data_IF_119240809365
#
_entry.id   IF_119240809365
#
_cell.length_a   1.000
_cell.length_b   1.000
_cell.length_c   1.000
_cell.angle_alpha   90.00
_cell.angle_beta   90.00
_cell.angle_gamma   90.00
#
_symmetry.space_group_name_H-M   'P 1'
#
loop_
_entity.id
_entity.type
_entity.pdbx_description
1 polymer ?
#
# COMPACT_ATOMS: atom_id res chain seq x y z
N UNK A 1 17.29 2.99 -24.96
CA UNK A 1 17.82 2.67 -23.46
C UNK A 1 16.41 1.08 -23.51
N UNK A 2 17.66 0.05 -23.45
CA UNK A 2 16.56 -1.12 -22.83
C UNK A 2 15.97 -1.46 -21.88
N UNK A 3 15.17 -1.42 -21.59
CA UNK A 3 14.24 -1.93 -20.38
C UNK A 3 14.31 -2.93 -20.05
N UNK A 4 15.19 -3.37 -19.11
CA UNK A 4 14.97 -5.32 -18.36
C UNK A 4 14.20 -5.62 -18.26
N UNK A 5 13.81 -6.79 -17.98
CA UNK A 5 12.07 -7.07 -17.92
C UNK A 5 11.76 -6.94 -16.24
N UNK A 6 12.07 -6.71 -15.46
CA UNK A 6 11.76 -5.80 -13.76
C UNK A 6 11.60 -4.45 -14.36
N UNK A 7 11.99 -3.69 -14.75
CA UNK A 7 11.92 -2.41 -15.02
C UNK A 7 10.53 -2.42 -16.02
N UNK A 8 10.06 -2.54 -16.98
CA UNK A 8 9.13 -3.25 -17.54
C UNK A 8 8.01 -3.34 -16.62
N UNK A 9 7.79 -4.10 -15.64
CA UNK A 9 6.54 -4.61 -14.73
C UNK A 9 6.33 -3.14 -13.22
N UNK A 10 7.80 -2.73 -12.77
CA UNK A 10 7.70 -1.72 -12.69
C UNK A 10 6.94 -0.50 -13.15
N UNK A 11 7.24 -0.09 -14.41
CA UNK A 11 6.56 0.88 -15.39
C UNK A 11 4.97 0.71 -15.40
N UNK A 12 4.55 -1.06 -15.78
CA UNK A 12 3.17 -1.25 -15.92
C UNK A 12 2.23 -1.22 -14.84
N UNK A 13 3.12 -1.40 -13.62
CA UNK A 13 2.33 -1.05 -12.42
C UNK A 13 1.91 0.39 -12.12
N UNK A 14 3.17 1.30 -12.14
CA UNK A 14 2.69 2.66 -12.67
C UNK A 14 1.40 3.11 -13.16
N UNK A 15 1.71 3.08 -14.53
CA UNK A 15 0.53 2.69 -15.72
C UNK A 15 -0.81 2.25 -14.79
N UNK A 16 -0.88 1.07 -13.94
CA UNK A 16 -1.95 0.33 -13.64
C UNK A 16 -2.58 1.30 -12.74
N UNK A 17 -1.58 1.73 -11.50
CA UNK A 17 -2.67 2.61 -10.68
C UNK A 17 -4.00 4.02 -10.89
N UNK A 18 -3.60 4.96 -11.86
CA UNK A 18 -4.44 5.58 -12.56
C UNK A 18 -5.83 4.70 -12.97
N UNK A 19 -5.40 3.68 -13.64
CA UNK A 19 -6.50 2.66 -14.00
C UNK A 19 -7.16 2.27 -12.41
N UNK A 20 -6.67 1.80 -11.91
CA UNK A 20 -7.54 1.08 -10.47
C UNK A 20 -7.97 2.69 -10.13
N UNK A 21 -7.75 3.80 -10.05
CA UNK A 21 -7.83 5.13 -9.36
C UNK A 21 -9.54 5.32 -10.01
N UNK A 22 -9.36 5.08 -11.26
CA UNK A 22 -10.73 5.86 -11.94
C UNK A 22 -11.73 4.60 -11.90
N UNK A 23 -11.57 3.37 -11.88
CA UNK A 23 -12.62 2.74 -11.76
C UNK A 23 -12.79 2.55 -10.32
N UNK A 24 -12.02 3.01 -9.08
CA UNK A 24 -12.86 3.18 -7.67
C UNK A 24 -13.38 4.91 -7.21
N UNK A 25 -12.94 5.50 -8.12
CA UNK A 25 -13.32 6.87 -8.07
C UNK A 25 -15.04 7.29 -9.21
N UNK A 26 -14.85 6.24 -9.85
CA UNK A 26 -16.52 7.00 -11.11
C UNK A 26 -16.55 5.64 -11.21
N UNK A 27 -18.68 5.69 -10.96
CA UNK A 27 -19.03 4.66 -11.36
C UNK A 27 -19.24 3.88 -13.20
N UNK A 28 -17.73 3.91 -13.68
CA UNK A 28 -17.41 4.03 -15.16
C UNK A 28 -18.82 3.09 -15.89
N UNK A 29 -19.51 1.93 -15.57
CA UNK A 29 -20.19 0.73 -15.59
C UNK A 29 -22.10 1.78 -15.88
N UNK A 30 -21.88 2.76 -15.12
CA UNK A 30 -23.07 3.61 -14.52
C UNK A 30 -23.65 3.09 -13.41
N UNK A 31 -23.95 3.48 -12.50
CA UNK A 31 -24.84 3.73 -10.83
C UNK A 31 -25.14 2.22 -10.71
N UNK A 32 -25.55 0.96 -12.11
CA UNK A 32 -26.06 -0.20 -11.58
C UNK A 32 -24.94 -1.10 -11.68
N UNK A 33 -23.44 -0.37 -11.66
CA UNK A 33 -21.97 -1.24 -12.86
C UNK A 33 -21.65 -1.10 -11.24
N UNK A 34 -21.76 -0.33 -10.15
CA UNK A 34 -21.04 0.17 -8.61
C UNK A 34 -20.26 -1.52 -8.59
N UNK A 35 -20.61 -2.87 -8.76
CA UNK A 35 -20.37 -3.57 -8.06
C UNK A 35 -18.98 -4.30 -8.79
N UNK A 36 -19.51 -4.11 -10.02
CA UNK A 36 -18.47 -4.08 -11.69
C UNK A 36 -16.49 -3.68 -11.13
N UNK A 37 -17.13 -2.07 -11.17
CA UNK A 37 -15.78 -1.20 -10.77
C UNK A 37 -15.32 -1.62 -9.59
N UNK A 38 -15.93 -1.90 -8.47
CA UNK A 38 -15.33 -2.57 -6.93
C UNK A 38 -14.43 -3.53 -7.58
N UNK A 39 -14.92 -4.83 -8.32
CA UNK A 39 -14.35 -6.19 -8.77
C UNK A 39 -13.14 -5.89 -9.66
N UNK A 40 -13.17 -4.71 -10.51
CA UNK A 40 -12.48 -4.39 -11.36
C UNK A 40 -10.89 -3.69 -10.69
N UNK A 41 -11.46 -3.10 -10.02
CA UNK A 41 -10.31 -2.15 -8.76
C UNK A 41 -9.94 -2.81 -8.38
N UNK A 42 -10.41 -4.09 -7.63
CA UNK A 42 -9.73 -4.83 -6.88
C UNK A 42 -8.67 -5.68 -7.59
N UNK A 43 -9.30 -6.98 -8.47
CA UNK A 43 -8.31 -7.13 -10.18
C UNK A 43 -7.18 -6.49 -10.32
N UNK A 44 -6.93 -5.18 -10.80
CA UNK A 44 -6.29 -4.29 -11.29
C UNK A 44 -5.13 -4.13 -9.54
N UNK A 45 -5.70 -3.76 -8.97
CA UNK A 45 -4.67 -3.71 -7.34
C UNK A 45 -4.20 -4.92 -7.04
N UNK A 46 -4.90 -6.23 -7.10
CA UNK A 46 -4.04 -7.33 -6.68
C UNK A 46 -2.88 -7.45 -7.96
N UNK A 47 -3.30 -7.86 -9.34
CA UNK A 47 -2.38 -7.69 -10.23
C UNK A 47 -1.17 -6.44 -9.96
N UNK A 48 -1.03 -5.55 -9.62
CA UNK A 48 -0.44 -4.76 -9.26
C UNK A 48 0.67 -4.66 -8.35
N UNK A 49 -0.11 -5.87 -7.02
CA UNK A 49 0.75 -6.11 -6.22
C UNK A 49 1.32 -7.28 -6.22
N UNK A 50 0.99 -8.34 -6.80
CA UNK A 50 1.42 -9.31 -7.54
C UNK A 50 2.69 -9.29 -7.67
N UNK A 51 2.62 -8.47 -8.92
CA UNK A 51 4.12 -7.75 -10.09
C UNK A 51 4.66 -7.08 -8.94
N UNK A 52 4.70 -6.36 -7.83
CA UNK A 52 5.82 -6.08 -6.98
C UNK A 52 6.59 -6.79 -6.76
N UNK A 53 5.69 -8.02 -6.54
CA UNK A 53 6.69 -9.00 -5.85
C UNK A 53 7.54 -9.91 -6.89
N UNK A 54 6.66 -9.91 -7.67
CA UNK A 54 7.40 -10.78 -8.88
C UNK A 54 8.91 -9.86 -9.03
N UNK A 55 8.58 -8.49 -9.69
CA UNK A 55 9.92 -7.95 -10.14
C UNK A 55 10.56 -7.38 -9.31
N UNK A 56 10.54 -7.87 -8.14
CA UNK A 56 11.86 -7.34 -6.97
C UNK A 56 12.25 -8.87 -7.02
N UNK A 57 11.93 -10.47 -6.78
CA UNK A 57 12.39 -11.77 -7.19
C UNK A 57 13.21 -11.48 -7.86
N UNK A 58 12.61 -11.69 -9.31
CA UNK A 58 13.25 -11.55 -10.89
C UNK A 58 14.44 -10.68 -10.90
N UNK A 59 14.48 -9.60 -10.55
CA UNK A 59 15.48 -8.63 -10.02
C UNK A 59 16.71 -8.99 -9.64
N UNK A 60 16.51 -10.12 -8.09
CA UNK A 60 17.29 -10.60 -7.52
C UNK A 60 17.83 -11.54 -8.05
N UNK A 61 17.40 -12.44 -8.73
CA UNK A 61 17.16 -13.54 -9.31
C UNK A 61 18.30 -13.77 -10.82
N UNK A 62 18.39 -13.00 -11.45
CA UNK A 62 18.69 -12.58 -12.63
C UNK A 62 20.23 -11.79 -12.35
N UNK A 63 20.24 -10.88 -11.06
CA UNK A 63 21.62 -9.95 -11.19
C UNK A 63 21.56 -8.83 -11.77
N UNK A 64 19.57 -8.30 -12.93
CA UNK A 64 19.83 -7.17 -13.41
C UNK A 64 19.10 -5.87 -12.79
N UNK A 65 19.91 -5.59 -11.54
CA UNK A 65 19.47 -4.30 -10.86
C UNK A 65 19.70 -3.70 -11.70
N UNK A 66 19.37 -2.22 -11.70
CA UNK A 66 19.60 -1.17 -12.44
C UNK A 66 19.24 0.38 -11.39
N UNK A 67 20.26 1.14 -11.71
CA UNK A 67 19.75 2.44 -10.98
C UNK A 67 18.79 2.83 -11.34
N UNK A 68 17.44 3.10 -12.29
CA UNK A 68 15.96 2.69 -13.08
C UNK A 68 15.47 2.12 -12.06
N UNK A 69 16.09 1.07 -11.97
CA UNK A 69 14.65 0.07 -10.98
C UNK A 69 14.84 0.28 -9.36
N UNK A 70 16.34 0.86 -9.04
CA UNK A 70 16.30 1.32 -7.33
C UNK A 70 15.74 2.42 -7.08
N UNK A 71 15.14 3.14 -8.10
CA UNK A 71 14.55 4.72 -8.26
C UNK A 71 13.19 4.17 -8.55
N UNK A 72 13.04 3.59 -8.75
CA UNK A 72 11.63 3.40 -9.52
C UNK A 72 10.79 2.36 -8.48
N UNK A 73 11.60 1.44 -8.19
CA UNK A 73 10.30 0.54 -7.34
C UNK A 73 10.06 1.04 -5.99
N UNK A 74 10.77 1.69 -5.49
CA UNK A 74 10.03 2.59 -3.92
C UNK A 74 9.15 3.28 -4.22
N UNK A 75 9.35 4.05 -5.32
CA UNK A 75 8.00 5.13 -5.58
C UNK A 75 7.11 4.60 -6.20
N UNK A 76 6.89 3.48 -6.83
CA UNK A 76 5.75 3.01 -7.15
C UNK A 76 4.88 1.57 -6.27
N UNK A 77 5.96 1.60 -5.50
CA UNK A 77 5.07 0.93 -3.97
C UNK A 77 4.30 1.53 -3.37
N UNK A 78 5.09 2.86 -2.82
CA UNK A 78 4.08 3.95 -2.59
C UNK A 78 2.75 4.38 -2.97
N UNK A 79 3.29 4.41 -4.04
CA UNK A 79 2.09 5.31 -5.06
C UNK A 79 1.26 4.04 -5.14
N UNK A 80 1.24 3.01 -4.88
CA UNK A 80 -0.09 1.76 -5.21
C UNK A 80 -0.57 2.14 -3.96
N UNK A 81 -0.18 1.69 -2.98
CA UNK A 81 -1.04 1.84 -1.14
C UNK A 81 -1.54 3.80 -0.95
N UNK A 82 -0.42 4.51 -1.24
CA UNK A 82 -1.14 5.78 -1.24
C UNK A 82 -2.51 6.36 -2.19
N UNK A 83 -2.28 5.59 -3.66
CA UNK A 83 -3.63 6.07 -4.58
C UNK A 83 -4.23 5.40 -3.94
N UNK A 84 -3.98 3.82 -3.10
CA UNK A 84 -5.74 2.88 -3.46
C UNK A 84 -6.67 3.73 -1.83
N UNK A 85 -5.50 4.21 -0.83
CA UNK A 85 -5.95 5.10 0.57
C UNK A 85 -6.42 5.83 -0.17
N UNK A 86 -6.12 6.85 -1.01
CA UNK A 86 -6.64 8.26 -1.42
C UNK A 86 -8.33 7.70 -2.21
N UNK A 87 -7.89 6.64 -3.06
CA UNK A 87 -9.14 6.62 -4.03
C UNK A 87 -10.47 6.06 -3.25
N UNK A 88 -10.38 4.81 -2.27
CA UNK A 88 -11.50 4.61 -1.52
C UNK A 88 -11.50 5.36 -0.62
N UNK A 89 -11.10 6.53 0.03
CA UNK A 89 -11.62 7.87 0.83
C UNK A 89 -12.05 8.88 -0.21
N UNK A 90 -11.80 8.86 -1.28
CA UNK A 90 -12.53 9.79 -2.21
C UNK A 90 -13.58 9.60 -2.98
N UNK A 91 -13.65 7.84 -2.94
CA UNK A 91 -15.00 7.02 -3.63
C UNK A 91 -16.44 7.35 -2.23
N UNK A 92 -17.83 8.02 -3.14
CA UNK A 92 -18.34 7.76 -2.55
C UNK A 92 -19.04 6.07 -2.29
N UNK A 93 -18.98 5.34 -3.31
CA UNK A 93 -19.29 3.99 -3.36
C UNK A 93 -18.62 3.34 -2.74
N UNK A 94 -16.76 3.18 -2.40
CA UNK A 94 -15.78 2.35 -1.73
C UNK A 94 -16.33 1.68 -0.77
N UNK A 95 -17.09 2.88 0.29
CA UNK A 95 -17.52 2.45 1.72
C UNK A 95 -18.75 1.96 1.71
N UNK A 96 -19.57 0.73 2.13
CA UNK A 96 -20.54 0.42 2.09
C UNK A 96 -21.34 0.62 3.62
N UNK A 97 -22.02 1.00 3.62
CA UNK A 97 -23.55 1.30 4.75
C UNK A 97 -23.58 -0.23 5.23
N UNK A 98 -23.69 -0.26 6.62
CA UNK A 98 -24.04 -1.86 7.39
C UNK A 98 -24.81 -1.08 8.49
N UNK A 99 -25.16 -2.44 9.06
CA UNK A 99 -26.05 -2.30 10.35
C UNK A 99 -24.84 -2.81 11.53
N UNK A 100 -23.58 -3.40 11.14
CA UNK A 100 -22.69 -3.78 12.33
C UNK A 100 -21.79 -2.75 12.53
N UNK A 101 -21.20 -2.31 11.14
CA UNK A 101 -20.06 -1.39 11.76
C UNK A 101 -20.52 -0.58 10.47
N UNK A 102 -20.77 1.07 11.43
CA UNK A 102 -21.59 1.87 10.24
C UNK A 102 -20.80 2.46 9.26
N UNK A 103 -20.56 3.17 7.69
CA UNK A 103 -20.21 3.46 6.90
C UNK A 103 -19.45 4.67 7.44
N UNK A 104 -19.36 5.81 8.88
CA UNK A 104 -18.93 6.88 9.00
C UNK A 104 -17.38 6.32 10.84
N UNK A 105 -18.07 5.08 10.77
CA UNK A 105 -17.09 4.40 12.19
C UNK A 105 -16.17 3.82 11.10
N UNK A 106 -16.02 2.95 10.16
CA UNK A 106 -15.34 2.43 8.69
C UNK A 106 -14.27 3.58 8.10
N UNK A 107 -15.30 4.65 7.57
CA UNK A 107 -14.70 5.80 6.94
C UNK A 107 -13.55 6.07 8.05
N UNK A 108 -13.93 6.69 8.93
CA UNK A 108 -13.06 7.80 10.05
C UNK A 108 -11.51 6.39 10.58
N UNK A 109 -12.15 5.39 10.80
CA UNK A 109 -10.89 4.57 11.25
C UNK A 109 -10.09 3.98 9.91
N UNK A 110 -10.38 4.31 8.76
CA UNK A 110 -9.76 3.80 7.56
C UNK A 110 -8.87 5.24 7.35
N UNK A 111 -9.61 6.33 7.74
CA UNK A 111 -8.72 7.87 6.80
C UNK A 111 -7.80 7.89 8.20
N UNK A 112 -7.82 7.54 9.60
CA UNK A 112 -7.02 7.60 10.53
C UNK A 112 -5.55 6.65 10.51
N UNK A 113 -5.98 5.56 9.85
CA UNK A 113 -5.32 4.40 9.55
C UNK A 113 -4.07 4.84 8.04
N UNK A 114 -4.91 5.37 7.31
CA UNK A 114 -4.16 6.07 5.82
C UNK A 114 -3.50 7.18 6.45
N UNK A 115 -3.26 8.05 7.34
CA UNK A 115 -2.84 9.43 7.58
C UNK A 115 -1.23 8.47 8.48
N UNK A 116 -1.61 7.33 9.51
CA UNK A 116 -0.49 6.56 9.79
C UNK A 116 0.32 5.80 9.22
N UNK A 117 -0.26 5.46 8.40
CA UNK A 117 0.78 4.88 6.83
C UNK A 117 1.54 5.86 5.99
N UNK A 118 1.27 6.75 5.46
CA UNK A 118 1.50 7.51 4.95
C UNK A 118 2.71 8.43 5.45
N UNK A 119 2.49 8.89 7.01
CA UNK A 119 3.20 9.62 8.01
C UNK A 119 4.62 8.50 8.27
N UNK A 120 3.95 7.15 8.62
CA UNK A 120 5.63 6.07 9.02
C UNK A 120 5.75 5.73 7.36
N UNK A 121 5.58 5.70 6.47
CA UNK A 121 6.15 5.82 4.96
C UNK A 121 7.50 6.55 4.53
N UNK A 122 6.51 7.92 5.01
CA UNK A 122 7.86 9.07 4.80
C UNK A 122 8.66 9.36 5.81
N UNK A 123 8.11 9.04 6.97
CA UNK A 123 9.24 9.18 8.43
C UNK A 123 10.30 7.87 8.25
N UNK A 124 10.17 6.71 8.11
CA UNK A 124 10.97 5.61 7.73
C UNK A 124 12.14 5.68 6.79
N UNK A 125 11.58 6.39 5.40
CA UNK A 125 12.40 6.05 4.27
C UNK A 125 12.92 7.16 4.51
N UNK A 126 12.67 8.85 5.14
CA UNK A 126 13.56 9.69 5.82
C UNK A 126 14.73 9.51 6.47
N UNK A 127 14.33 8.68 7.65
CA UNK A 127 15.69 8.12 8.06
C UNK A 127 16.61 7.83 7.56
N UNK A 128 15.78 6.51 6.96
CA UNK A 128 16.98 5.56 6.20
C UNK A 128 17.62 6.42 4.99
N UNK A 129 17.24 7.40 4.62
CA UNK A 129 18.01 8.56 3.50
C UNK A 129 19.24 9.00 3.84
N UNK A 130 19.19 9.82 5.36
CA UNK A 130 19.73 10.59 6.53
C UNK A 130 20.87 9.65 6.90
N UNK A 131 20.67 8.24 7.57
CA UNK A 131 21.50 7.46 8.22
C UNK A 131 22.84 6.71 6.95
N UNK A 132 21.78 6.45 5.46
CA UNK A 132 22.78 5.99 4.42
C UNK A 132 23.44 6.53 4.74
N UNK A 133 23.38 8.47 4.10
CA UNK A 133 24.11 8.98 4.00
C UNK A 133 25.52 9.75 4.65
N UNK A 134 24.79 9.29 5.76
CA UNK A 134 25.92 10.03 7.04
C UNK A 134 26.79 8.82 7.54
N UNK A 135 26.36 7.71 7.45
CA UNK A 135 27.10 6.43 7.87
C UNK A 135 27.41 5.55 6.90
N UNK A 136 27.27 5.19 5.96
CA UNK A 136 27.24 4.17 4.59
C UNK A 136 26.42 2.98 4.91
N UNK A 137 25.53 2.94 6.15
CA UNK A 137 25.02 1.68 6.70
C UNK A 137 23.70 1.83 6.25
N UNK A 138 23.38 0.34 5.32
CA UNK A 138 22.30 0.15 4.83
C UNK A 138 21.94 -1.13 5.88
N UNK A 139 20.89 -0.27 7.17
CA UNK A 139 19.95 -1.30 7.85
C UNK A 139 19.45 -2.47 7.14
N UNK A 140 18.82 -3.59 6.86
CA UNK A 140 18.00 -4.50 6.40
C UNK A 140 16.75 -4.82 6.53
N UNK A 141 15.89 -4.58 5.07
CA UNK A 141 14.64 -5.05 5.99
C UNK A 141 14.29 -6.09 6.78
N UNK A 142 13.77 -5.80 7.79
CA UNK A 142 13.07 -6.34 8.93
C UNK A 142 11.58 -7.42 8.50
N UNK A 143 11.78 -8.24 8.84
CA UNK A 143 10.58 -9.18 8.63
C UNK A 143 9.04 -8.51 9.28
N UNK A 144 9.24 -7.50 10.19
CA UNK A 144 7.92 -6.50 10.22
C UNK A 144 7.74 -5.72 8.80
N UNK A 145 8.92 -5.05 8.44
CA UNK A 145 8.59 -4.69 7.21
C UNK A 145 7.47 -5.01 6.21
N UNK A 146 7.83 -6.66 6.05
CA UNK A 146 7.14 -7.05 5.21
C UNK A 146 5.56 -7.73 5.58
N UNK A 147 5.73 -8.03 6.68
CA UNK A 147 4.12 -8.00 7.03
C UNK A 147 3.55 -6.65 7.31
N UNK A 148 4.26 -5.57 7.38
CA UNK A 148 3.35 -3.93 7.50
C UNK A 148 2.80 -4.01 6.31
N UNK A 149 3.12 -4.52 5.09
CA UNK A 149 3.10 -4.18 3.45
C UNK A 149 1.85 -5.14 3.39
N UNK A 150 2.43 -6.36 3.90
CA UNK A 150 1.20 -7.58 3.37
C UNK A 150 0.01 -7.28 4.14
N UNK A 151 0.01 -6.67 5.23
CA UNK A 151 -1.50 -5.96 6.11
C UNK A 151 -2.17 -4.63 5.67
N UNK A 152 -1.60 -3.81 4.73
CA UNK A 152 -1.91 -3.23 3.80
C UNK A 152 -2.58 -3.64 2.53
N UNK A 153 -1.87 -4.34 2.23
CA UNK A 153 -2.62 -4.78 0.24
C UNK A 153 -3.56 -5.74 0.97
N UNK A 154 -3.84 -6.65 2.08
CA UNK A 154 -4.88 -7.11 2.60
C UNK A 154 -6.46 -6.15 3.29
N UNK A 155 -5.67 -5.25 3.88
CA UNK A 155 -6.78 -4.50 4.44
C UNK A 155 -7.28 -3.63 3.21
N UNK A 156 -6.55 -2.54 2.18
CA UNK A 156 -7.79 -2.39 0.60
C UNK A 156 -8.52 -3.36 0.06
N UNK A 157 -7.92 -4.38 0.03
CA UNK A 157 -8.81 -5.92 -0.76
C UNK A 157 -10.28 -5.73 0.43
N UNK A 158 -9.71 -6.31 1.92
CA UNK A 158 -10.57 -6.14 2.26
C UNK A 158 -11.78 -4.77 1.99
N UNK A 159 -11.52 -3.44 1.89
CA UNK A 159 -12.05 -2.39 1.88
C UNK A 159 -13.16 -2.64 0.53
N UNK A 160 -12.92 -2.96 -0.35
CA UNK A 160 -13.04 -3.05 -1.63
C UNK A 160 -14.20 -4.36 -1.85
N UNK A 161 -13.79 -5.66 -1.22
CA UNK A 161 -14.21 -6.76 -1.42
C UNK A 161 -15.03 -7.03 -0.77
N UNK A 162 -15.24 -6.73 0.41
CA UNK A 162 -16.23 -7.20 1.63
C UNK A 162 -17.33 -6.85 1.61
N UNK A 163 -18.11 -5.57 0.75
CA UNK A 163 -19.24 -5.26 0.46
C UNK A 163 -19.94 -6.09 -0.60
N UNK A 164 -19.11 -6.74 -1.43
CA UNK A 164 -19.53 -7.81 -2.60
C UNK A 164 -19.82 -9.23 -2.19
N UNK A 165 -18.59 -9.88 -1.68
CA UNK A 165 -18.18 -11.12 -1.26
C UNK A 165 -18.81 -11.56 -0.03
N UNK A 166 -18.80 -10.69 1.15
CA UNK A 166 -19.20 -10.97 2.27
C UNK A 166 -20.03 -9.88 3.28
N UNK A 167 -21.29 -9.72 2.51
CA UNK A 167 -21.93 -8.36 2.41
C UNK A 167 -22.45 -8.63 4.15
N UNK A 168 -23.09 -10.13 4.52
CA UNK A 168 -23.18 -10.58 5.55
C UNK A 168 -22.53 -10.57 6.78
N UNK A 169 -21.02 -9.74 6.71
CA UNK A 169 -20.51 -9.75 7.87
C UNK A 169 -20.31 -8.01 8.44
N UNK A 170 -20.92 -7.04 7.32
CA UNK A 170 -21.43 -6.02 7.78
C UNK A 170 -20.22 -4.97 8.21
N UNK A 171 -19.18 -4.94 7.22
CA UNK A 171 -17.93 -4.18 7.52
C UNK A 171 -16.74 -4.84 7.99
N UNK A 172 -17.24 -5.95 9.14
CA UNK A 172 -16.36 -6.03 10.57
C UNK A 172 -14.91 -6.54 9.74
N UNK A 173 -14.85 -7.68 8.61
CA UNK A 173 -13.89 -8.02 8.39
C UNK A 173 -13.25 -6.74 7.84
N UNK A 174 -13.31 -5.59 7.18
CA UNK A 174 -12.61 -4.12 6.94
C UNK A 174 -12.29 -3.86 8.16
N UNK A 175 -12.92 -3.42 8.86
CA UNK A 175 -12.94 -2.58 10.79
C UNK A 175 -11.36 -3.24 11.14
N UNK A 176 -11.43 -4.63 11.07
CA UNK A 176 -10.71 -5.56 11.92
C UNK A 176 -9.10 -5.47 11.13
N UNK A 177 -9.00 -5.59 9.93
CA UNK A 177 -7.91 -5.58 8.95
C UNK A 177 -7.72 -4.26 8.83
N UNK A 178 -8.48 -2.94 9.31
CA UNK A 178 -7.58 -1.70 9.48
C UNK A 178 -7.07 -1.70 10.72
N UNK A 179 -7.75 -2.56 11.64
CA UNK A 179 -7.05 -2.04 13.06
C UNK A 179 -5.82 -2.45 13.15
N UNK A 180 -5.28 -3.87 12.57
CA UNK A 180 -4.41 -5.16 12.01
C UNK A 180 -3.62 -3.80 11.57
N UNK A 181 -3.86 -3.20 10.24
CA UNK A 181 -2.88 -2.30 9.53
C UNK A 181 -2.17 -1.53 10.20
N UNK A 182 -3.00 -0.51 11.36
CA UNK A 182 -2.57 0.48 12.09
C UNK A 182 -1.51 -0.32 13.04
N UNK A 183 -2.09 -1.47 13.73
CA UNK A 183 -1.07 -1.87 14.79
C UNK A 183 -0.02 -2.48 14.56
N UNK A 184 0.69 -2.98 12.97
CA UNK A 184 1.78 -3.61 12.22
C UNK A 184 2.78 -2.15 11.79
N UNK A 185 1.96 -1.29 11.42
CA UNK A 185 2.59 -0.13 10.61
C UNK A 185 3.18 0.58 11.62
N UNK A 186 2.29 1.13 12.97
CA UNK A 186 2.87 1.24 14.33
C UNK A 186 3.90 0.86 14.92
N UNK A 187 3.77 -0.50 15.00
CA UNK A 187 4.79 -1.92 15.31
C UNK A 187 6.25 -1.37 14.68
N UNK A 188 6.21 -1.61 13.83
CA UNK A 188 6.81 -1.66 12.32
C UNK A 188 7.78 -0.40 12.63
N UNK A 189 7.00 0.72 12.89
CA UNK A 189 7.53 2.22 12.46
C UNK A 189 8.51 2.70 13.55
N UNK A 190 8.19 2.06 15.04
CA UNK A 190 9.13 2.19 16.17
C UNK A 190 9.98 1.02 16.04
N UNK A 191 10.02 0.00 15.57
CA UNK A 191 11.67 -1.23 15.11
C UNK A 191 12.27 -0.24 14.20
N UNK A 192 12.06 0.18 13.21
CA UNK A 192 12.37 1.14 13.26
C UNK A 192 13.40 2.40 13.44
N UNK A 193 12.64 3.16 14.17
CA UNK A 193 12.55 4.39 14.91
C UNK A 193 14.60 4.01 15.68
N UNK A 194 13.76 2.50 16.65
CA UNK A 194 14.33 2.44 17.91
C UNK A 194 16.08 1.80 16.75
N UNK A 195 15.87 1.05 16.07
CA UNK A 195 17.50 0.68 15.30
C UNK A 195 17.90 1.76 14.46
N UNK A 196 17.66 3.14 14.07
CA UNK A 196 18.30 4.14 13.60
C UNK A 196 18.30 4.99 14.67
N UNK A 197 17.87 5.15 15.83
CA UNK A 197 18.34 6.29 17.07
C UNK A 197 19.54 6.44 16.89
N UNK A 198 20.45 5.30 17.21
CA UNK A 198 21.91 4.93 17.52
C UNK A 198 22.49 6.53 16.21
N UNK A 199 22.16 6.59 15.72
CA UNK A 199 23.10 6.71 14.04
C UNK A 199 23.01 8.27 14.02
N UNK A 200 21.33 8.49 14.25
CA UNK A 200 20.78 10.15 14.23
C UNK A 200 21.43 10.67 15.47
N UNK A 201 21.42 10.13 16.72
CA UNK A 201 22.20 11.10 17.94
C UNK A 201 23.99 10.99 18.35
N UNK A 202 24.52 10.27 17.00
CA UNK A 202 25.91 10.22 16.93
C UNK A 202 26.52 11.75 16.32
N UNK A 203 25.91 12.31 15.98
CA UNK A 203 26.02 13.56 15.26
C UNK A 203 25.59 14.78 15.90
N UNK A 204 26.04 14.77 17.25
CA UNK A 204 25.40 15.48 18.07
C UNK A 204 26.32 15.42 19.28
#
# INVERSE_FOLDING_TARGET
MKLNTPNKLTIFRIVLIPFFMVFLLYPVFGESGEMWCRIVSALIFIIASVTDFLDGHLARKNGQVTNFGKFMDPLADKFLIFGAIVAILASDFAVADSSLISREILYQTFLWAGIIVIFRELAVTSMRLVVNNASGIVVSASMLGKIKTNTQIVCVCCMILEPILLPFLGNVLSFVSCIVMIVFTLWSGFSYLKAYWPYIKSDS
#
